data_IF_552960079866
#
_entry.id   IF_552960079866
#
_cell.length_a   1.000
_cell.length_b   1.000
_cell.length_c   1.000
_cell.angle_alpha   90.00
_cell.angle_beta   90.00
_cell.angle_gamma   90.00
#
_symmetry.space_group_name_H-M   'P 1'
#
loop_
_entity.id
_entity.type
_entity.pdbx_description
1 polymer ?
#
# COMPACT_ATOMS: atom_id res chain seq x y z
N UNK A 1 -43.16 29.50 -30.90
CA UNK A 1 -42.08 30.05 -29.78
C UNK A 1 -41.80 28.55 -29.15
N UNK A 2 -41.39 27.94 -29.36
CA UNK A 2 -40.12 27.35 -29.27
C UNK A 2 -39.02 27.56 -28.17
N UNK A 3 -39.25 26.93 -27.67
CA UNK A 3 -37.49 26.37 -26.57
C UNK A 3 -37.65 25.37 -26.22
N UNK A 4 -38.56 24.28 -26.65
CA UNK A 4 -37.84 22.48 -26.54
C UNK A 4 -36.28 22.75 -26.88
N UNK A 5 -35.53 21.79 -26.53
CA UNK A 5 -34.30 21.85 -26.61
C UNK A 5 -33.08 22.76 -26.22
N UNK A 6 -32.67 22.56 -25.04
CA UNK A 6 -30.89 22.87 -24.01
C UNK A 6 -31.37 20.98 -23.15
N UNK A 7 -31.45 20.37 -23.92
CA UNK A 7 -30.85 19.03 -22.85
C UNK A 7 -29.54 18.45 -23.28
N UNK A 8 -28.76 19.44 -22.28
CA UNK A 8 -27.37 19.08 -22.14
C UNK A 8 -26.59 17.86 -22.61
N UNK A 9 -26.65 16.92 -23.69
CA UNK A 9 -25.71 15.78 -23.92
C UNK A 9 -25.14 15.96 -23.26
N UNK A 10 -25.05 15.26 -22.05
CA UNK A 10 -23.43 14.79 -21.22
C UNK A 10 -22.77 13.51 -21.93
N UNK A 11 -21.11 13.94 -22.57
CA UNK A 11 -20.69 13.50 -23.30
C UNK A 11 -20.11 12.17 -22.73
N UNK A 12 -20.81 11.10 -23.12
CA UNK A 12 -20.44 9.99 -22.51
C UNK A 12 -19.24 9.74 -22.67
N UNK A 13 -18.21 9.16 -21.41
CA UNK A 13 -16.79 9.22 -21.19
C UNK A 13 -16.40 8.07 -21.76
N UNK A 14 -15.28 8.41 -22.44
CA UNK A 14 -14.49 7.15 -23.70
C UNK A 14 -14.70 5.96 -22.55
N UNK A 15 -14.87 5.21 -23.42
CA UNK A 15 -14.11 3.89 -22.96
C UNK A 15 -12.45 3.61 -22.16
N UNK A 16 -12.15 4.73 -23.27
CA UNK A 16 -10.73 4.54 -22.22
C UNK A 16 -11.05 5.53 -21.33
N UNK A 17 -11.49 6.68 -21.21
CA UNK A 17 -11.89 7.76 -19.62
C UNK A 17 -11.91 6.98 -18.31
N UNK A 18 -13.09 5.75 -18.73
CA UNK A 18 -13.94 4.55 -17.68
C UNK A 18 -12.68 3.81 -17.60
N UNK A 19 -11.84 3.14 -18.42
CA UNK A 19 -10.72 2.00 -18.27
C UNK A 19 -9.61 3.11 -17.24
N UNK A 20 -9.41 4.16 -17.31
CA UNK A 20 -8.45 5.14 -16.56
C UNK A 20 -8.75 5.70 -15.35
N UNK A 21 -10.21 5.19 -15.00
CA UNK A 21 -10.93 6.04 -13.86
C UNK A 21 -10.75 4.35 -12.96
N UNK A 22 -10.45 3.50 -13.21
CA UNK A 22 -9.63 2.36 -12.56
C UNK A 22 -9.03 2.91 -11.32
N UNK A 23 -8.18 2.65 -10.04
CA UNK A 23 -7.39 2.43 -9.29
C UNK A 23 -6.31 1.49 -9.80
N UNK A 24 -6.95 0.44 -10.62
CA UNK A 24 -5.63 -0.92 -10.82
C UNK A 24 -4.90 -0.29 -11.44
N UNK A 25 -5.84 0.29 -12.75
CA UNK A 25 -4.69 0.94 -13.69
C UNK A 25 -4.04 2.20 -13.35
N UNK A 26 -4.11 2.98 -12.58
CA UNK A 26 -3.56 4.10 -12.04
C UNK A 26 -2.50 3.17 -11.41
N UNK A 27 -2.49 2.11 -10.65
CA UNK A 27 -1.39 1.85 -10.15
C UNK A 27 -0.35 1.00 -10.63
N UNK A 28 -0.92 0.12 -12.20
CA UNK A 28 -0.24 -0.64 -12.92
C UNK A 28 0.64 0.28 -14.09
N UNK A 29 0.17 1.35 -14.49
CA UNK A 29 0.63 2.43 -14.76
C UNK A 29 1.80 3.08 -13.96
N UNK A 30 1.63 3.28 -12.90
CA UNK A 30 2.36 4.12 -11.82
C UNK A 30 3.83 2.86 -11.70
N UNK A 31 3.30 1.58 -12.02
CA UNK A 31 4.32 0.27 -11.99
C UNK A 31 5.58 0.65 -12.64
N UNK A 32 5.09 0.79 -13.96
CA UNK A 32 5.87 0.64 -15.45
C UNK A 32 6.62 1.93 -15.36
N UNK A 33 5.94 3.00 -14.75
CA UNK A 33 7.02 4.39 -14.90
C UNK A 33 7.76 4.32 -13.91
N UNK A 34 7.70 3.89 -12.66
CA UNK A 34 8.78 3.31 -12.05
C UNK A 34 9.63 2.22 -12.02
N UNK A 35 9.60 1.31 -12.95
CA UNK A 35 10.44 0.42 -13.94
C UNK A 35 11.22 0.62 -14.82
N UNK A 36 10.74 1.65 -15.59
CA UNK A 36 11.28 2.58 -16.72
C UNK A 36 12.08 3.80 -16.18
N UNK A 37 12.00 4.20 -15.62
CA UNK A 37 12.70 5.21 -14.46
C UNK A 37 13.68 4.81 -14.15
N UNK A 38 13.74 3.83 -13.54
CA UNK A 38 14.82 2.98 -12.87
C UNK A 38 15.57 2.05 -13.48
N UNK A 39 15.08 1.52 -14.58
CA UNK A 39 15.94 0.34 -16.22
C UNK A 39 16.60 2.03 -16.22
N UNK A 40 16.54 3.04 -16.33
CA UNK A 40 17.22 4.07 -17.59
C UNK A 40 18.33 4.75 -16.38
N UNK A 41 18.10 4.71 -14.95
CA UNK A 41 18.80 5.74 -14.00
C UNK A 41 19.95 4.58 -13.11
N UNK A 42 19.25 3.69 -12.95
CA UNK A 42 20.13 2.73 -12.21
C UNK A 42 21.02 1.50 -13.34
N UNK A 43 22.46 1.47 -12.94
CA UNK A 43 22.92 0.25 -13.88
C UNK A 43 22.78 -1.02 -13.52
N UNK A 44 22.47 -1.23 -12.63
CA UNK A 44 22.23 -2.68 -12.01
C UNK A 44 20.79 -2.84 -11.92
N UNK A 45 19.71 -2.43 -12.01
CA UNK A 45 17.94 -2.36 -11.69
C UNK A 45 18.10 -3.26 -11.77
N UNK A 46 18.60 -4.27 -13.35
CA UNK A 46 17.79 -5.93 -13.67
C UNK A 46 18.63 -6.78 -12.87
N UNK A 47 20.09 -6.79 -12.13
CA UNK A 47 21.01 -7.66 -11.47
C UNK A 47 20.20 -8.66 -11.24
N UNK A 48 20.60 -9.92 -10.71
CA UNK A 48 19.83 -10.97 -9.66
C UNK A 48 19.90 -10.70 -8.43
N UNK A 49 20.64 -9.59 -7.87
CA UNK A 49 20.65 -9.32 -6.75
C UNK A 49 19.48 -8.23 -5.86
N UNK A 50 19.50 -7.52 -7.21
CA UNK A 50 18.39 -6.03 -6.87
C UNK A 50 16.93 -6.74 -7.24
N UNK A 51 16.63 -7.84 -7.51
CA UNK A 51 15.72 -8.16 -8.05
C UNK A 51 15.11 -9.44 -6.91
N UNK A 52 15.80 -9.97 -6.87
CA UNK A 52 15.74 -11.03 -5.58
C UNK A 52 15.34 -10.12 -4.32
N UNK A 53 15.85 -9.28 -4.30
CA UNK A 53 15.81 -8.38 -2.79
C UNK A 53 14.81 -7.17 -2.79
N UNK A 54 14.13 -6.88 -4.26
CA UNK A 54 13.05 -6.14 -4.60
C UNK A 54 11.95 -7.37 -4.26
N UNK A 55 11.97 -8.23 -5.39
CA UNK A 55 11.19 -9.54 -5.13
C UNK A 55 10.53 -10.32 -3.87
N UNK A 56 12.17 -10.68 -3.14
CA UNK A 56 11.55 -11.06 -2.22
C UNK A 56 11.33 -10.14 -0.88
N UNK A 57 10.86 -9.24 -0.30
CA UNK A 57 10.22 -8.19 0.16
C UNK A 57 9.12 -8.17 -0.29
N UNK A 58 8.54 -7.90 -1.66
CA UNK A 58 7.25 -8.21 -1.91
C UNK A 58 6.93 -9.52 -1.66
N UNK A 59 6.99 -10.73 -1.75
CA UNK A 59 6.62 -11.66 -1.57
C UNK A 59 6.65 -12.12 -0.15
N UNK A 60 7.12 -11.91 0.60
CA UNK A 60 7.12 -11.86 2.20
C UNK A 60 5.57 -11.09 2.74
N UNK A 61 5.77 -9.94 1.89
CA UNK A 61 4.23 -9.20 2.35
C UNK A 61 3.00 -9.75 1.60
N UNK A 62 3.38 -10.21 0.38
CA UNK A 62 2.12 -11.24 0.05
C UNK A 62 2.23 -12.27 0.20
N UNK A 63 2.37 -13.31 0.86
CA UNK A 63 2.45 -14.72 1.36
C UNK A 63 1.86 -14.01 3.11
N UNK A 64 2.41 -13.33 3.49
CA UNK A 64 2.00 -12.95 4.84
C UNK A 64 0.32 -12.28 4.89
N UNK A 65 0.14 -11.53 3.86
CA UNK A 65 -1.37 -11.29 3.22
C UNK A 65 -2.28 -12.09 2.99
N UNK A 66 -1.94 -12.67 2.61
CA UNK A 66 -2.58 -14.19 1.78
C UNK A 66 -3.05 -14.92 2.97
N UNK A 67 -1.96 -15.29 3.93
CA UNK A 67 -2.53 -16.16 4.73
C UNK A 67 -3.34 -14.96 5.87
N UNK A 68 -3.30 -13.75 6.14
CA UNK A 68 -4.26 -12.90 6.72
C UNK A 68 -5.91 -12.76 5.97
N UNK A 69 -5.42 -12.78 4.74
CA UNK A 69 -6.46 -12.46 4.10
C UNK A 69 -7.66 -14.34 4.59
N UNK A 70 -7.14 -15.45 4.08
CA UNK A 70 -7.22 -16.57 4.40
C UNK A 70 -8.45 -16.40 5.86
N UNK A 71 -7.92 -16.08 6.68
CA UNK A 71 -8.59 -16.00 8.18
C UNK A 71 -9.61 -14.84 8.79
N UNK A 72 -9.78 -13.38 7.53
CA UNK A 72 -10.28 -12.64 7.49
C UNK A 72 -11.75 -13.21 6.71
N UNK A 73 -11.23 -14.27 5.86
CA UNK A 73 -13.39 -15.22 5.06
C UNK A 73 -13.24 -15.88 5.93
N UNK A 74 -12.65 -16.72 6.45
CA UNK A 74 -12.69 -17.56 7.54
C UNK A 74 -13.61 -17.36 8.96
N UNK A 75 -13.67 -15.70 9.04
CA UNK A 75 -14.72 -15.29 9.69
C UNK A 75 -13.97 -15.23 11.65
N UNK A 76 -12.65 -16.13 11.79
CA UNK A 76 -12.04 -16.17 13.01
C UNK A 76 -11.34 -14.50 13.69
N UNK A 77 -11.19 -13.77 12.71
CA UNK A 77 -10.18 -12.47 13.00
C UNK A 77 -11.32 -11.81 14.13
N UNK A 78 -10.47 -12.20 15.46
CA UNK A 78 -11.09 -11.54 16.11
C UNK A 78 -9.75 -10.15 16.20
N UNK A 79 -10.15 -8.88 16.01
CA UNK A 79 -9.71 -7.25 16.21
C UNK A 79 -8.29 -7.79 16.90
N UNK A 80 -8.05 -8.84 17.79
CA UNK A 80 -7.12 -8.70 18.53
C UNK A 80 -5.29 -8.53 18.17
N UNK A 81 -5.19 -9.00 16.79
CA UNK A 81 -3.77 -8.34 16.32
C UNK A 81 -3.18 -6.89 16.19
N UNK A 82 -4.65 -6.37 15.49
CA UNK A 82 -4.77 -4.56 15.51
C UNK A 82 -4.47 -4.21 17.01
N UNK A 83 -5.46 -4.73 18.09
CA UNK A 83 -4.86 -4.38 19.14
C UNK A 83 -3.65 -4.18 19.86
N UNK A 84 -3.51 -5.76 19.85
CA UNK A 84 -1.44 -5.80 19.48
C UNK A 84 -0.83 -5.16 18.90
N UNK A 85 -1.04 -5.17 17.93
CA UNK A 85 0.21 -3.86 17.14
C UNK A 85 -0.06 -2.51 17.30
N UNK A 86 -0.98 -1.93 17.95
CA UNK A 86 -1.67 -0.66 18.59
C UNK A 86 -0.71 -0.94 19.84
N UNK A 87 -0.98 -1.62 20.73
CA UNK A 87 0.02 -2.08 22.06
C UNK A 87 1.04 -1.66 22.22
N UNK A 88 1.92 -1.98 21.24
CA UNK A 88 3.79 -1.99 20.98
C UNK A 88 3.67 -0.64 20.26
N UNK A 89 3.04 -0.63 18.98
CA UNK A 89 3.64 0.88 18.33
C UNK A 89 3.10 2.90 18.84
N UNK A 90 2.18 2.16 20.23
CA UNK A 90 1.91 3.30 20.29
C UNK A 90 3.02 4.11 21.51
N UNK A 91 3.16 3.51 22.82
CA UNK A 91 3.97 3.26 23.65
C UNK A 91 5.74 3.81 22.29
N UNK A 92 5.90 3.19 21.64
CA UNK A 92 7.33 3.71 21.25
C UNK A 92 7.22 4.64 20.73
N UNK A 93 6.43 5.26 19.93
CA UNK A 93 5.93 6.30 19.35
C UNK A 93 5.96 7.59 20.26
N UNK A 94 5.06 7.34 21.38
CA UNK A 94 4.71 8.31 22.26
C UNK A 94 6.15 8.89 22.58
N UNK A 95 6.83 7.57 23.39
CA UNK A 95 8.40 7.61 24.17
C UNK A 95 9.13 8.09 23.31
N UNK A 96 9.49 7.70 21.86
CA UNK A 96 10.15 8.56 21.30
C UNK A 96 9.96 10.03 20.86
N UNK A 97 8.99 10.04 20.62
CA UNK A 97 8.42 11.46 20.48
C UNK A 97 8.88 12.68 21.56
N UNK A 98 8.63 11.95 22.36
CA UNK A 98 8.96 12.88 23.80
C UNK A 98 10.17 12.68 24.76
N UNK A 99 11.00 11.92 24.19
CA UNK A 99 12.06 11.32 24.66
C UNK A 99 13.69 11.70 23.94
N UNK A 100 13.07 11.55 22.30
CA UNK A 100 14.07 11.96 21.48
C UNK A 100 14.88 10.72 21.20
N UNK A 101 14.29 9.39 22.35
CA UNK A 101 15.50 8.15 22.23
C UNK A 101 15.06 7.04 22.13
N UNK A 102 15.56 6.28 20.94
CA UNK A 102 15.05 5.19 20.38
C UNK A 102 14.96 4.57 20.97
N UNK A 103 15.92 4.37 21.78
CA UNK A 103 16.32 3.38 22.77
C UNK A 103 15.02 3.24 24.16
N UNK A 104 14.64 4.24 24.48
CA UNK A 104 13.61 4.23 25.34
C UNK A 104 12.19 3.80 24.63
N UNK A 105 12.41 3.97 23.69
CA UNK A 105 10.77 3.85 22.71
C UNK A 105 10.75 2.31 22.33
N UNK A 106 11.97 1.83 21.90
CA UNK A 106 11.97 0.16 21.88
C UNK A 106 11.92 -0.24 22.97
N UNK A 107 12.91 0.12 23.99
CA UNK A 107 12.39 -0.84 25.35
C UNK A 107 11.35 -0.73 25.63
N UNK A 108 10.18 0.14 26.23
CA UNK A 108 9.07 0.17 25.82
C UNK A 108 8.16 -0.68 25.62
N UNK A 109 8.43 -0.84 24.20
CA UNK A 109 7.37 -1.61 23.40
C UNK A 109 7.71 -2.92 23.71
N UNK A 110 8.89 -3.72 23.73
CA UNK A 110 9.53 -4.80 24.01
C UNK A 110 8.79 -5.22 25.81
N UNK A 111 8.16 -4.32 26.63
CA UNK A 111 7.85 -4.27 27.73
C UNK A 111 6.07 -4.84 27.81
N UNK A 112 5.66 -3.61 26.78
CA UNK A 112 4.04 -3.88 26.42
C UNK A 112 4.03 -5.17 25.64
N UNK A 113 4.62 -6.05 24.96
CA UNK A 113 4.34 -6.83 23.79
C UNK A 113 5.28 -8.39 24.40
#
# INVERSE_FOLDING_TARGET
MSLANIASAKAQPSLLARLFARQELALFVCLILVLVFFSVTVENFFSVRNMTNVLGQASLALTAGIGCAIVFISGEVDISIGSLLATIALPLIIIMNDTNSLLLGVSAALLFG
#
